data_IF_722198351579
#
_entry.id   IF_722198351579
#
_cell.length_a   1.000
_cell.length_b   1.000
_cell.length_c   1.000
_cell.angle_alpha   90.00
_cell.angle_beta   90.00
_cell.angle_gamma   90.00
#
_symmetry.space_group_name_H-M   'P 1'
#
loop_
_entity.id
_entity.type
_entity.pdbx_description
1 polymer ?
#
# COMPACT_ATOMS: atom_id res chain seq x y z
N UNK A 1 9.07 33.81 13.52
CA UNK A 1 9.29 33.80 12.35
C UNK A 1 8.34 34.22 11.32
N UNK A 2 7.46 34.98 11.22
CA UNK A 2 5.95 34.97 10.09
C UNK A 2 6.09 33.85 8.74
N UNK A 3 6.89 34.04 8.17
CA UNK A 3 7.47 33.22 7.00
C UNK A 3 6.98 31.94 6.97
N UNK A 4 6.67 30.96 8.21
CA UNK A 4 6.04 29.75 8.24
C UNK A 4 5.02 29.71 8.83
N UNK A 5 4.42 30.86 9.06
CA UNK A 5 2.76 30.56 10.21
C UNK A 5 1.83 29.63 9.87
N UNK A 6 1.60 29.60 8.21
CA UNK A 6 0.19 29.05 7.77
C UNK A 6 0.39 27.33 8.19
N UNK A 7 2.17 27.31 7.57
CA UNK A 7 2.23 25.99 7.44
C UNK A 7 2.41 25.26 8.98
N UNK A 8 2.98 25.85 9.76
CA UNK A 8 3.48 25.48 11.17
C UNK A 8 1.86 25.97 12.23
N UNK A 9 1.29 26.29 11.70
CA UNK A 9 -0.55 26.24 12.08
C UNK A 9 -1.38 25.11 11.95
N UNK A 10 -0.86 24.73 10.38
CA UNK A 10 -2.12 23.80 9.83
C UNK A 10 -1.27 22.13 10.84
N UNK A 11 -0.33 22.17 10.89
CA UNK A 11 0.58 21.24 11.60
C UNK A 11 -0.14 20.91 12.82
N UNK A 12 0.05 22.76 13.80
CA UNK A 12 -0.47 22.45 15.41
C UNK A 12 -2.43 22.11 14.78
N UNK A 13 -2.79 22.18 14.21
CA UNK A 13 -4.02 22.20 14.24
C UNK A 13 -4.54 20.68 13.88
N UNK A 14 -3.36 19.68 13.09
CA UNK A 14 -3.68 18.75 12.76
C UNK A 14 -2.88 17.91 13.64
N UNK A 15 -1.87 18.46 14.21
CA UNK A 15 -1.78 17.18 15.72
C UNK A 15 -2.58 17.46 16.88
N UNK A 16 -3.10 18.54 16.83
CA UNK A 16 -4.26 18.94 18.09
C UNK A 16 -5.70 18.44 17.93
N UNK A 17 -5.97 17.94 16.43
CA UNK A 17 -7.01 17.22 15.85
C UNK A 17 -6.75 16.15 16.01
N UNK A 18 -5.55 15.09 16.14
CA UNK A 18 -5.08 13.90 15.86
C UNK A 18 -5.85 13.32 17.14
N UNK A 19 -6.28 12.40 16.99
CA UNK A 19 -6.83 11.09 17.59
C UNK A 19 -5.94 9.74 16.79
N UNK A 20 -4.95 9.45 18.52
CA UNK A 20 -3.93 8.55 17.92
C UNK A 20 -4.89 6.86 18.72
N UNK A 21 -4.72 6.23 17.73
CA UNK A 21 -5.30 4.77 17.88
C UNK A 21 -4.31 4.14 18.76
N UNK A 22 -5.35 3.53 19.87
CA UNK A 22 -4.56 3.21 21.28
C UNK A 22 -5.10 1.28 20.73
N UNK A 23 -4.17 0.66 20.61
CA UNK A 23 -4.01 -0.88 19.93
C UNK A 23 -4.51 -1.80 20.52
N UNK A 24 -6.34 -1.80 20.56
CA UNK A 24 -6.70 -3.32 21.03
C UNK A 24 -7.06 -4.33 19.71
N UNK A 25 -6.07 -4.65 19.52
CA UNK A 25 -5.62 -5.65 18.28
C UNK A 25 -5.45 -4.62 17.12
N UNK A 26 -5.99 -5.39 16.20
CA UNK A 26 -6.32 -4.23 14.51
C UNK A 26 -7.34 -3.54 14.25
N UNK A 27 -7.79 -2.93 15.42
CA UNK A 27 -9.12 -2.07 15.55
C UNK A 27 -8.90 -0.83 14.65
N UNK A 28 -7.14 -0.17 14.94
CA UNK A 28 -6.95 1.08 14.10
C UNK A 28 -7.61 1.49 12.66
N UNK A 29 -7.99 0.24 11.88
CA UNK A 29 -8.61 0.05 10.42
C UNK A 29 -9.81 -0.39 10.54
N UNK A 30 -10.26 -0.08 11.17
CA UNK A 30 -11.90 -0.59 11.56
C UNK A 30 -12.66 -0.18 10.57
N UNK A 31 -12.66 1.27 10.71
CA UNK A 31 -13.72 1.74 9.99
C UNK A 31 -13.17 1.98 8.60
N UNK A 32 -11.90 1.96 8.14
CA UNK A 32 -11.84 1.35 6.66
C UNK A 32 -12.75 0.35 6.13
N UNK A 33 -12.52 -1.34 6.91
CA UNK A 33 -13.61 -1.96 6.42
C UNK A 33 -15.15 -2.25 6.42
N UNK A 34 -15.40 -1.50 7.54
CA UNK A 34 -16.78 -0.86 7.78
C UNK A 34 -17.53 -0.10 6.62
N UNK A 35 -16.37 1.01 6.08
CA UNK A 35 -17.09 1.79 5.27
C UNK A 35 -17.10 1.00 3.90
N UNK A 36 -15.58 0.04 3.38
CA UNK A 36 -15.95 -0.79 2.15
C UNK A 36 -17.09 -1.65 2.13
N UNK A 37 -17.67 -2.17 3.16
CA UNK A 37 -18.64 -3.35 3.48
C UNK A 37 -19.79 -2.37 3.57
N UNK A 38 -20.17 -1.27 3.37
CA UNK A 38 -21.67 -0.69 3.86
C UNK A 38 -22.02 -0.79 2.34
N UNK A 39 -21.74 -0.52 0.97
CA UNK A 39 -22.30 -0.80 0.25
C UNK A 39 -23.31 -2.61 0.41
N UNK A 40 -23.03 -3.14 0.81
CA UNK A 40 -23.10 -4.89 0.71
C UNK A 40 -23.82 -5.28 2.26
N UNK A 41 -24.61 -4.01 2.86
CA UNK A 41 -24.93 -4.40 4.14
C UNK A 41 -26.94 -4.87 3.87
N UNK A 42 -27.27 -4.58 2.39
CA UNK A 42 -28.59 -5.30 1.77
C UNK A 42 -28.60 -6.79 1.31
N UNK A 43 -27.33 -7.37 1.76
CA UNK A 43 -26.90 -8.53 1.06
C UNK A 43 -26.26 -8.69 -0.03
N UNK A 44 -25.94 -10.37 -0.13
CA UNK A 44 -25.09 -10.47 -1.42
C UNK A 44 -25.65 -11.72 -1.89
N UNK A 45 -26.79 -11.66 -2.78
CA UNK A 45 -27.03 -12.61 -3.62
C UNK A 45 -25.89 -13.88 -3.65
N UNK A 46 -26.67 -14.85 -4.22
CA UNK A 46 -25.87 -16.20 -5.18
C UNK A 46 -25.90 -15.40 -6.71
N UNK A 47 -27.27 -15.12 -7.44
CA UNK A 47 -26.89 -14.73 -8.32
C UNK A 47 -25.92 -13.12 -8.42
N UNK A 48 -25.75 -12.80 -7.36
CA UNK A 48 -25.24 -11.04 -7.65
C UNK A 48 -22.99 -12.24 -7.86
N UNK A 49 -23.05 -12.81 -6.70
CA UNK A 49 -21.51 -14.13 -6.62
C UNK A 49 -21.37 -14.53 -8.40
N UNK A 50 -22.58 -15.14 -8.86
CA UNK A 50 -21.83 -15.71 -9.99
C UNK A 50 -21.94 -15.13 -11.09
N UNK A 51 -22.45 -13.88 -11.39
CA UNK A 51 -22.19 -12.70 -11.93
C UNK A 51 -20.81 -12.24 -11.79
N UNK A 52 -20.13 -11.57 -10.08
CA UNK A 52 -18.95 -11.19 -10.51
C UNK A 52 -18.07 -12.26 -10.90
N UNK A 53 -18.28 -13.64 -10.63
CA UNK A 53 -17.39 -14.47 -11.51
C UNK A 53 -17.72 -14.83 -12.57
N UNK A 54 -18.71 -14.44 -13.76
CA UNK A 54 -18.91 -14.70 -15.05
C UNK A 54 -18.03 -13.75 -15.51
N UNK A 55 -17.82 -12.35 -15.29
CA UNK A 55 -17.44 -11.01 -15.45
C UNK A 55 -15.63 -11.39 -15.05
N UNK A 56 -14.86 -12.16 -14.27
CA UNK A 56 -13.67 -12.71 -14.17
C UNK A 56 -13.08 -11.43 -13.73
N UNK A 57 -13.33 -10.89 -13.04
CA UNK A 57 -12.83 -9.51 -12.24
C UNK A 57 -11.85 -9.88 -11.27
N UNK A 58 -11.66 -10.78 -10.98
CA UNK A 58 -10.57 -11.38 -10.31
C UNK A 58 -10.87 -12.75 -9.96
N UNK A 59 -9.74 -13.51 -8.74
CA UNK A 59 -9.83 -14.65 -8.74
C UNK A 59 -10.70 -15.12 -7.61
N UNK A 60 -11.39 -16.34 -7.99
CA UNK A 60 -12.43 -16.55 -7.02
C UNK A 60 -12.09 -17.70 -6.14
N UNK A 61 -12.28 -17.58 -4.76
CA UNK A 61 -12.00 -18.31 -3.97
C UNK A 61 -13.23 -18.78 -2.90
N UNK A 62 -13.26 -19.83 -2.49
CA UNK A 62 -14.00 -20.55 -0.81
C UNK A 62 -13.59 -20.75 -0.04
N UNK A 63 -14.24 -20.63 0.82
CA UNK A 63 -14.12 -21.06 2.33
C UNK A 63 -14.93 -22.19 2.79
N UNK A 64 -14.77 -23.43 3.17
CA UNK A 64 -15.60 -24.29 3.41
C UNK A 64 -15.76 -25.28 4.65
N UNK A 65 -16.13 -25.33 5.43
CA UNK A 65 -15.83 -26.19 6.57
C UNK A 65 -14.00 -25.85 6.82
N UNK A 66 -13.58 -25.02 7.07
CA UNK A 66 -12.26 -24.01 7.18
C UNK A 66 -11.01 -24.88 6.48
N UNK A 67 -11.71 -24.84 4.76
CA UNK A 67 -10.61 -25.67 3.87
C UNK A 67 -10.74 -24.22 2.66
N UNK A 68 -9.97 -24.08 1.99
CA UNK A 68 -9.86 -23.03 1.31
C UNK A 68 -9.64 -23.56 -0.32
N UNK A 69 -10.49 -23.20 -0.94
CA UNK A 69 -10.26 -23.94 -2.48
C UNK A 69 -10.36 -22.51 -3.32
N UNK A 70 -9.76 -22.82 -4.24
CA UNK A 70 -9.89 -21.37 -5.99
C UNK A 70 -9.77 -22.43 -7.09
N UNK A 71 -10.39 -21.30 -8.12
CA UNK A 71 -10.45 -21.78 -9.37
C UNK A 71 -9.40 -22.28 -9.63
N UNK A 72 -8.91 -22.55 -10.86
CA UNK A 72 -7.25 -23.14 -11.32
C UNK A 72 -6.78 -22.18 -11.90
N UNK A 73 -7.52 -20.92 -12.68
CA UNK A 73 -6.33 -19.65 -13.20
C UNK A 73 -6.47 -18.64 -12.26
N UNK A 74 -4.49 -18.58 -11.51
CA UNK A 74 -4.64 -17.06 -11.65
C UNK A 74 -3.60 -16.75 -12.14
N UNK A 75 -3.57 -15.13 -12.97
CA UNK A 75 -3.00 -14.65 -14.05
C UNK A 75 -1.64 -14.66 -13.06
N UNK A 76 -1.69 -14.05 -11.63
CA UNK A 76 -0.49 -13.40 -10.54
C UNK A 76 -0.15 -14.55 -9.75
N UNK A 77 0.37 -16.11 -10.37
CA UNK A 77 1.05 -17.12 -9.07
C UNK A 77 1.38 -16.51 -8.14
N UNK A 78 2.16 -15.70 -8.04
CA UNK A 78 2.84 -15.05 -6.96
C UNK A 78 2.08 -14.38 -5.90
N UNK A 79 1.11 -13.38 -6.88
CA UNK A 79 0.36 -12.70 -6.11
C UNK A 79 -0.74 -13.28 -5.16
N UNK A 80 -1.32 -14.46 -5.80
CA UNK A 80 -2.45 -15.70 -5.47
C UNK A 80 -1.83 -16.32 -4.05
N UNK A 81 -0.62 -16.48 -4.11
CA UNK A 81 0.37 -17.29 -2.74
C UNK A 81 0.43 -16.13 -2.12
N UNK A 82 0.87 -15.07 -2.09
CA UNK A 82 0.66 -14.27 -0.77
C UNK A 82 -0.52 -13.51 -0.50
N UNK A 83 -1.60 -13.80 -0.86
CA UNK A 83 -2.88 -13.38 -0.70
C UNK A 83 -3.63 -15.08 0.85
N UNK A 84 -2.90 -15.76 -0.49
CA UNK A 84 -3.51 -17.60 0.25
C UNK A 84 -2.47 -17.62 1.61
N UNK A 85 -1.36 -17.17 1.89
CA UNK A 85 -0.16 -17.10 2.94
C UNK A 85 -1.36 -16.89 4.08
N UNK A 86 -2.27 -15.47 4.35
CA UNK A 86 -2.60 -14.89 5.00
C UNK A 86 -4.07 -15.92 5.24
N UNK A 87 -4.86 -16.17 4.32
CA UNK A 87 -6.15 -16.86 4.24
C UNK A 87 -5.92 -17.96 4.94
N UNK A 88 -5.34 -19.09 4.65
CA UNK A 88 -4.34 -20.45 5.49
C UNK A 88 -4.06 -19.90 7.04
N UNK A 89 -3.62 -18.60 6.89
CA UNK A 89 -3.14 -18.50 8.48
C UNK A 89 -4.45 -18.46 9.32
N UNK A 90 -5.48 -17.51 8.74
CA UNK A 90 -6.37 -17.30 9.71
C UNK A 90 -7.59 -18.61 9.62
N UNK A 91 -7.61 -19.10 8.77
CA UNK A 91 -8.29 -20.31 8.33
C UNK A 91 -9.40 -20.67 9.37
N UNK A 92 -8.94 -21.56 10.21
CA UNK A 92 -9.51 -22.14 11.41
C UNK A 92 -10.69 -21.22 12.34
N UNK A 93 -10.41 -19.91 11.75
CA UNK A 93 -11.67 -18.89 12.77
C UNK A 93 -12.17 -18.14 11.75
N UNK A 94 -12.30 -18.57 10.73
CA UNK A 94 -13.37 -18.00 9.61
C UNK A 94 -14.13 -19.26 9.01
N UNK A 95 -15.92 -18.44 9.14
CA UNK A 95 -16.82 -18.93 8.98
C UNK A 95 -16.81 -19.29 7.15
N UNK A 96 -17.89 -19.91 6.67
CA UNK A 96 -18.11 -20.90 5.07
C UNK A 96 -18.16 -19.55 4.46
N UNK A 97 -17.85 -18.87 3.09
CA UNK A 97 -18.25 -17.95 2.15
C UNK A 97 -17.33 -18.26 1.34
N UNK A 98 -17.79 -17.54 0.20
CA UNK A 98 -16.90 -17.45 -0.89
C UNK A 98 -17.08 -16.02 -1.42
N UNK A 99 -15.88 -15.46 -1.94
CA UNK A 99 -15.29 -13.96 -2.55
C UNK A 99 -14.58 -14.10 -3.96
N UNK A 100 -14.54 -13.37 -5.07
CA UNK A 100 -13.43 -12.55 -5.46
C UNK A 100 -12.16 -12.17 -5.62
N UNK A 101 -11.42 -12.09 -5.41
CA UNK A 101 -10.20 -11.37 -5.15
C UNK A 101 -9.26 -11.07 -5.73
N UNK A 102 -9.28 -10.03 -6.48
CA UNK A 102 -9.00 -9.47 -7.83
C UNK A 102 -6.98 -9.12 -7.50
N UNK A 103 -5.91 -9.55 -8.04
CA UNK A 103 -4.78 -9.69 -7.78
C UNK A 103 -4.09 -8.72 -8.77
N UNK A 104 -4.70 -8.01 -9.53
CA UNK A 104 -4.25 -6.70 -10.64
C UNK A 104 -3.74 -5.37 -9.93
N UNK A 105 -3.42 -4.60 -11.01
CA UNK A 105 -2.91 -3.17 -10.23
C UNK A 105 -4.20 -2.31 -10.00
N UNK A 106 -5.03 -2.13 -10.75
CA UNK A 106 -6.15 -1.48 -10.75
C UNK A 106 -7.51 -1.87 -10.33
N UNK A 107 -8.31 -1.25 -9.32
CA UNK A 107 -9.43 -1.29 -9.26
C UNK A 107 -10.48 -2.05 -9.93
N UNK A 108 -11.78 -2.07 -9.89
CA UNK A 108 -12.84 -2.92 -10.79
C UNK A 108 -14.33 -2.41 -10.87
N UNK A 109 -14.72 -1.91 -9.77
CA UNK A 109 -15.97 -1.52 -9.73
C UNK A 109 -16.24 -0.10 -9.30
N UNK A 110 -16.13 0.43 -10.04
CA UNK A 110 -16.30 1.54 -10.37
C UNK A 110 -17.34 2.61 -9.59
N UNK A 111 -17.61 3.91 -9.11
CA UNK A 111 -19.00 3.84 -8.93
C UNK A 111 -20.22 3.79 -9.15
N UNK A 112 -20.15 4.16 -10.07
CA UNK A 112 -21.61 4.20 -11.36
C UNK A 112 -21.67 2.86 -12.10
N UNK A 113 -20.79 1.65 -11.41
CA UNK A 113 -21.52 0.51 -11.72
C UNK A 113 -22.92 0.29 -10.78
N UNK A 114 -23.61 0.16 -11.55
CA UNK A 114 -25.00 -1.04 -11.37
C UNK A 114 -25.52 -2.05 -11.38
N UNK A 115 -26.35 -2.99 -10.44
CA UNK A 115 -26.01 -2.94 -9.15
C UNK A 115 -24.66 -3.19 -8.66
N UNK A 116 -24.02 -2.24 -7.62
CA UNK A 116 -22.86 -3.12 -6.86
C UNK A 116 -22.08 -4.17 -6.38
N UNK A 117 -21.48 -4.87 -6.71
CA UNK A 117 -20.85 -6.33 -7.01
C UNK A 117 -19.58 -6.33 -5.74
N UNK A 118 -19.36 -6.96 -5.40
CA UNK A 118 -18.54 -7.29 -4.27
C UNK A 118 -17.05 -8.08 -4.89
N UNK A 119 -15.88 -6.92 -5.19
CA UNK A 119 -14.75 -7.33 -5.80
C UNK A 119 -13.84 -6.82 -4.64
N UNK A 120 -12.69 -7.78 -4.19
CA UNK A 120 -11.66 -7.72 -3.50
C UNK A 120 -10.71 -6.67 -4.17
N UNK A 121 -9.53 -5.66 -3.85
CA UNK A 121 -8.80 -4.74 -4.44
C UNK A 121 -8.13 -4.26 -3.66
N UNK A 122 -6.43 -4.43 -3.71
CA UNK A 122 -5.76 -4.27 -2.64
C UNK A 122 -5.79 -2.69 -2.54
N UNK A 123 -6.05 -1.88 -3.85
CA UNK A 123 -5.65 -0.13 -3.79
C UNK A 123 -6.72 0.05 -4.84
N UNK A 124 -7.53 1.19 -4.35
CA UNK A 124 -8.56 2.41 -4.95
C UNK A 124 -8.71 3.34 -4.55
N UNK A 125 -9.44 4.51 -5.24
CA UNK A 125 -9.89 5.66 -5.11
C UNK A 125 -11.09 5.88 -4.34
N UNK A 126 -11.90 6.99 -3.92
CA UNK A 126 -13.08 7.41 -3.57
C UNK A 126 -14.05 6.82 -4.37
N UNK A 127 -13.78 6.92 -6.06
CA UNK A 127 -14.67 6.45 -7.05
C UNK A 127 -14.90 4.98 -7.08
N UNK A 128 -14.27 4.38 -6.21
CA UNK A 128 -14.57 3.14 -6.57
C UNK A 128 -14.81 2.26 -5.34
N UNK A 129 -16.33 1.07 -5.65
CA UNK A 129 -16.39 0.42 -4.74
C UNK A 129 -16.40 -0.97 -4.15
N UNK A 130 -14.76 -1.25 -4.84
CA UNK A 130 -14.07 -2.35 -4.39
C UNK A 130 -13.42 -2.48 -2.80
N UNK A 131 -13.59 -3.62 -2.62
CA UNK A 131 -13.22 -4.06 -0.57
C UNK A 131 -11.61 -3.93 -0.67
N UNK A 132 -11.20 -2.97 0.20
CA UNK A 132 -9.59 -2.89 -0.09
C UNK A 132 -9.49 -4.16 1.03
N UNK A 133 -7.94 -4.88 0.86
CA UNK A 133 -7.35 -5.85 1.69
C UNK A 133 -5.94 -5.45 1.64
N UNK A 134 -4.91 -6.21 2.31
CA UNK A 134 -3.73 -6.17 2.68
C UNK A 134 -3.24 -6.69 1.46
N UNK A 135 -2.79 -6.11 0.60
CA UNK A 135 -1.63 -6.54 -0.79
C UNK A 135 -1.01 -7.49 -0.13
N UNK A 136 -0.77 -8.96 -1.18
CA UNK A 136 0.38 -10.12 -1.52
C UNK A 136 1.47 -9.36 -1.08
N UNK A 137 1.92 -8.71 -1.15
CA UNK A 137 3.36 -8.02 -0.99
C UNK A 137 3.86 -8.14 0.75
N UNK A 138 2.88 -7.98 1.55
CA UNK A 138 3.09 -8.21 2.81
C UNK A 138 3.77 -9.86 3.47
N UNK A 139 3.75 -10.23 2.37
CA UNK A 139 4.53 -12.08 1.86
C UNK A 139 5.10 -12.13 0.81
N UNK A 140 4.45 -11.84 -0.33
CA UNK A 140 5.35 -11.89 -1.64
C UNK A 140 4.98 -11.70 -3.01
N UNK A 141 4.97 -11.71 -3.63
CA UNK A 141 4.56 -11.46 -4.91
C UNK A 141 4.62 -9.82 -5.53
N UNK A 142 5.24 -9.33 -4.66
CA UNK A 142 5.49 -7.71 -5.33
C UNK A 142 6.52 -7.79 -6.30
N UNK A 143 6.43 -6.20 -6.66
CA UNK A 143 7.49 -6.35 -8.34
C UNK A 143 9.20 -6.80 -7.64
N UNK A 144 9.11 -7.83 -8.70
CA UNK A 144 10.61 -8.13 -9.09
C UNK A 144 11.48 -7.27 -9.53
N UNK A 145 12.34 -6.12 -8.77
CA UNK A 145 12.68 -5.46 -9.02
C UNK A 145 14.60 -6.01 -9.31
N UNK A 146 15.05 -6.38 -10.22
CA UNK A 146 16.08 -6.97 -10.42
C UNK A 146 17.31 -6.25 -10.41
N UNK A 147 18.64 -6.08 -9.56
CA UNK A 147 18.81 -7.41 -9.11
C UNK A 147 18.53 -7.42 -7.81
N UNK A 148 17.80 -6.31 -6.61
CA UNK A 148 17.49 -5.83 -5.67
C UNK A 148 16.41 -6.78 -4.70
N UNK A 149 15.72 -7.35 -5.93
CA UNK A 149 14.45 -8.04 -5.00
C UNK A 149 13.86 -9.16 -6.54
N UNK A 150 15.11 -9.84 -6.74
CA UNK A 150 15.34 -11.25 -7.57
C UNK A 150 13.82 -12.08 -7.70
N UNK A 151 13.12 -12.29 -6.50
CA UNK A 151 12.17 -13.44 -6.19
C UNK A 151 10.94 -12.45 -5.76
N UNK A 152 11.13 -11.25 -5.70
CA UNK A 152 9.98 -10.37 -6.04
C UNK A 152 9.90 -9.61 -4.53
N UNK A 153 9.66 -8.06 -4.31
CA UNK A 153 9.67 -7.45 -3.12
C UNK A 153 8.34 -8.20 -2.15
N UNK A 154 8.47 -8.59 -0.76
CA UNK A 154 7.83 -9.54 -0.26
C UNK A 154 8.26 -9.29 1.59
N UNK A 155 7.63 -10.49 2.51
CA UNK A 155 8.34 -10.39 3.36
C UNK A 155 8.51 -9.27 4.41
N UNK A 156 7.68 -8.93 4.51
CA UNK A 156 7.17 -7.73 5.28
C UNK A 156 7.98 -7.55 6.90
N UNK A 157 7.75 -8.76 7.59
CA UNK A 157 8.56 -9.32 8.88
C UNK A 157 10.00 -9.33 8.82
N UNK A 158 10.74 -9.48 7.50
CA UNK A 158 12.05 -8.98 7.70
C UNK A 158 12.89 -7.79 6.87
N UNK A 159 11.67 -7.17 6.05
CA UNK A 159 12.21 -5.95 5.69
C UNK A 159 11.93 -4.87 6.49
N UNK A 160 11.35 -5.19 7.53
CA UNK A 160 10.87 -4.12 9.02
C UNK A 160 12.01 -4.29 9.73
N UNK A 161 13.01 -5.27 9.94
CA UNK A 161 13.97 -5.14 10.43
C UNK A 161 15.08 -4.65 9.61
N UNK A 162 15.31 -5.24 8.46
CA UNK A 162 15.91 -4.52 7.74
C UNK A 162 16.36 -2.80 7.58
N UNK A 163 15.56 -2.08 7.67
CA UNK A 163 15.09 -0.94 7.71
C UNK A 163 14.85 -0.15 9.05
N UNK A 164 15.03 -1.14 10.31
CA UNK A 164 15.08 -0.85 11.26
C UNK A 164 16.68 -0.41 11.85
N UNK A 165 17.48 -1.68 11.47
CA UNK A 165 18.67 -2.17 11.26
C UNK A 165 19.52 -0.14 10.41
N UNK A 166 19.29 -0.17 9.21
CA UNK A 166 19.58 0.98 8.50
C UNK A 166 18.84 2.09 9.23
N UNK A 167 17.94 2.31 10.23
CA UNK A 167 17.54 3.96 10.01
C UNK A 167 18.45 4.11 11.60
N UNK A 168 18.86 3.34 12.31
CA UNK A 168 19.72 3.45 13.49
C UNK A 168 20.97 3.32 13.02
N UNK A 169 21.51 2.70 11.35
CA UNK A 169 22.74 3.55 11.45
C UNK A 169 22.88 4.89 10.68
N UNK A 170 21.47 5.59 10.54
CA UNK A 170 20.89 7.19 10.02
C UNK A 170 20.67 7.67 10.59
N UNK A 171 20.79 8.24 11.89
CA UNK A 171 20.01 8.81 13.13
C UNK A 171 20.00 10.32 12.42
N UNK A 172 18.47 10.80 12.90
CA UNK A 172 18.43 11.87 11.87
C UNK A 172 19.01 13.18 10.99
N UNK A 173 19.86 13.72 12.28
CA UNK A 173 21.29 14.58 12.28
C UNK A 173 22.29 14.56 11.31
N UNK A 174 22.53 13.24 11.08
CA UNK A 174 23.42 12.14 10.04
C UNK A 174 22.62 12.25 8.77
N UNK A 175 21.39 12.26 8.31
CA UNK A 175 20.77 12.20 7.28
C UNK A 175 21.51 13.00 6.47
N UNK A 176 21.41 12.68 4.82
CA UNK A 176 21.50 13.87 3.47
C UNK A 176 20.10 14.99 3.96
N UNK A 177 20.16 16.45 3.76
CA UNK A 177 19.10 17.19 3.25
C UNK A 177 18.82 17.44 2.01
N UNK A 178 18.68 16.41 1.32
CA UNK A 178 18.06 16.18 -0.24
C UNK A 178 16.89 15.94 0.10
N UNK A 179 15.61 16.07 -1.51
CA UNK A 179 15.01 14.71 -1.56
C UNK A 179 14.82 14.12 -2.24
N UNK A 180 14.83 12.74 -2.12
CA UNK A 180 15.23 11.28 -2.75
C UNK A 180 14.10 10.68 -3.28
N UNK A 181 14.28 10.06 -4.72
CA UNK A 181 13.39 9.51 -5.17
C UNK A 181 14.21 8.36 -6.01
N UNK A 182 14.12 7.06 -6.05
CA UNK A 182 14.18 6.03 -6.84
C UNK A 182 13.08 5.27 -7.47
N UNK A 183 12.62 4.92 -8.65
CA UNK A 183 11.37 4.37 -9.15
C UNK A 183 11.56 4.52 -10.58
N UNK A 184 10.48 3.65 -10.92
CA UNK A 184 10.10 3.71 -12.47
C UNK A 184 9.77 4.81 -12.83
N UNK A 185 8.97 4.90 -14.46
CA UNK A 185 7.81 5.74 -14.62
C UNK A 185 6.44 5.25 -14.57
N UNK A 186 5.71 4.85 -13.48
CA UNK A 186 4.43 4.03 -13.19
C UNK A 186 3.17 4.76 -13.69
N UNK A 187 3.73 6.35 -13.46
CA UNK A 187 2.59 7.52 -13.26
C UNK A 187 3.23 8.79 -14.07
N UNK A 188 2.96 9.47 -14.64
CA UNK A 188 3.48 10.53 -14.97
C UNK A 188 3.30 11.78 -14.21
N UNK A 189 2.69 11.40 -12.89
CA UNK A 189 2.54 12.84 -11.38
C UNK A 189 3.94 12.55 -11.42
N UNK A 190 4.72 11.59 -11.58
CA UNK A 190 6.26 11.92 -11.01
C UNK A 190 7.56 12.64 -11.86
N UNK A 191 6.71 12.89 -12.84
CA UNK A 191 7.23 13.40 -14.14
C UNK A 191 8.11 14.78 -13.57
N UNK A 192 7.54 16.13 -12.66
CA UNK A 192 7.50 16.80 -12.22
C UNK A 192 9.27 16.97 -11.10
N UNK A 193 9.00 16.05 -10.41
CA UNK A 193 9.83 15.50 -9.61
C UNK A 193 11.85 15.43 -9.69
N UNK A 194 11.20 14.22 -11.14
CA UNK A 194 12.24 14.07 -11.83
C UNK A 194 13.08 15.55 -12.80
N UNK A 195 11.69 16.46 -13.37
CA UNK A 195 12.45 17.54 -13.97
C UNK A 195 12.87 18.37 -12.58
N UNK A 196 12.41 18.22 -11.90
CA UNK A 196 13.37 19.24 -10.41
C UNK A 196 14.48 19.08 -10.20
N UNK A 197 14.82 17.45 -10.02
CA UNK A 197 16.23 17.02 -10.33
C UNK A 197 17.38 17.43 -10.69
N UNK A 198 16.43 17.21 -11.84
CA UNK A 198 17.91 17.81 -13.22
C UNK A 198 17.74 19.29 -13.16
N UNK A 199 17.12 19.93 -13.05
CA UNK A 199 17.31 21.29 -12.92
C UNK A 199 18.16 21.66 -11.25
N UNK A 200 18.04 21.31 -10.35
CA UNK A 200 18.12 21.64 -9.07
C UNK A 200 18.66 20.56 -8.14
N UNK A 201 19.97 19.70 -8.87
CA UNK A 201 19.99 18.55 -8.16
C UNK A 201 20.78 19.02 -6.71
N UNK A 202 20.91 19.97 -6.19
CA UNK A 202 21.35 19.66 -4.66
C UNK A 202 19.94 20.15 -3.75
N UNK A 203 18.84 20.46 -4.69
CA UNK A 203 17.41 20.35 -3.86
C UNK A 203 17.26 18.91 -3.69
N UNK A 204 17.48 17.96 -5.32
CA UNK A 204 16.30 16.82 -4.89
C UNK A 204 17.51 16.36 -5.86
N UNK A 205 17.02 14.67 -5.22
CA UNK A 205 18.16 13.70 -6.35
C UNK A 205 16.62 12.64 -6.29
N UNK A 206 16.10 12.45 -7.97
CA UNK A 206 15.47 11.79 -7.69
C UNK A 206 15.23 11.30 -9.73
N UNK A 207 14.75 9.77 -9.66
CA UNK A 207 15.76 9.55 -11.30
C UNK A 207 15.02 8.26 -11.15
N UNK A 208 14.54 8.27 -12.77
CA UNK A 208 14.00 7.19 -12.81
C UNK A 208 14.59 6.36 -13.15
N UNK A 209 14.19 4.86 -12.57
CA UNK A 209 14.78 3.42 -12.83
C UNK A 209 14.30 2.78 -13.79
N UNK A 210 14.53 1.41 -15.00
CA UNK A 210 13.63 0.56 -15.26
C UNK A 210 12.74 -0.55 -14.86
N UNK A 211 11.51 -0.24 -15.41
CA UNK A 211 10.67 -1.67 -15.11
C UNK A 211 10.90 -2.45 -16.40
N UNK A 212 9.63 -3.63 -15.94
CA UNK A 212 9.96 -4.97 -16.64
C UNK A 212 8.95 -4.63 -18.15
N UNK A 213 8.14 -3.66 -18.13
CA UNK A 213 7.79 -2.81 -19.34
C UNK A 213 8.35 -1.75 -20.62
N UNK A 214 9.76 -1.36 -19.53
CA UNK A 214 10.36 -0.53 -20.00
C UNK A 214 10.73 -0.81 -21.73
N UNK A 215 10.90 -0.02 -22.81
CA UNK A 215 10.93 -0.18 -24.17
C UNK A 215 11.90 0.76 -24.79
N UNK A 216 11.82 2.13 -24.30
CA UNK A 216 13.10 3.55 -24.52
C UNK A 216 13.14 4.24 -23.96
N UNK A 217 13.91 4.77 -23.95
CA UNK A 217 14.54 6.32 -22.93
C UNK A 217 13.38 7.02 -22.83
N UNK A 218 12.08 7.17 -23.27
CA UNK A 218 10.75 8.00 -23.64
C UNK A 218 10.19 7.24 -22.03
N UNK A 219 10.31 5.70 -21.31
CA UNK A 219 10.22 5.86 -20.26
C UNK A 219 10.66 6.30 -19.51
N UNK A 220 12.26 6.97 -19.05
CA UNK A 220 12.76 7.99 -18.50
C UNK A 220 13.35 9.07 -18.70
N UNK A 221 12.25 9.53 -19.43
CA UNK A 221 12.20 10.60 -19.44
C UNK A 221 13.27 11.60 -20.54
N UNK A 222 13.66 10.99 -21.40
CA UNK A 222 14.77 10.81 -22.61
C UNK A 222 16.41 10.93 -21.79
N UNK A 223 16.10 10.16 -21.11
CA UNK A 223 17.44 10.27 -20.18
C UNK A 223 17.91 8.40 -20.17
N UNK A 224 19.39 8.02 -20.07
CA UNK A 224 19.55 7.00 -19.39
C UNK A 224 18.89 6.47 -17.74
N UNK A 225 18.24 4.89 -17.99
CA UNK A 225 17.69 4.81 -16.49
C UNK A 225 18.75 4.75 -15.78
N UNK A 226 18.30 5.29 -13.99
CA UNK A 226 19.37 5.02 -12.92
C UNK A 226 19.21 3.59 -12.86
N UNK A 227 20.48 3.47 -12.01
CA UNK A 227 20.63 1.85 -11.12
C UNK A 227 19.73 2.01 -10.37
N UNK A 228 18.61 0.78 -10.16
CA UNK A 228 17.82 0.12 -8.53
C UNK A 228 18.59 0.60 -7.40
N UNK A 229 17.95 0.92 -6.42
CA UNK A 229 18.72 0.84 -5.14
C UNK A 229 17.90 0.26 -4.32
N UNK A 230 18.04 -0.48 -3.42
CA UNK A 230 17.76 -1.33 -2.40
C UNK A 230 17.00 0.27 -1.18
N UNK A 231 15.79 -0.23 -1.10
CA UNK A 231 15.06 0.43 0.18
C UNK A 231 15.95 0.73 1.36
N UNK A 232 16.58 -0.04 1.92
CA UNK A 232 17.48 0.41 3.28
C UNK A 232 18.25 1.39 2.55
N UNK A 233 18.58 1.75 1.78
CA UNK A 233 19.46 2.55 1.04
C UNK A 233 19.17 3.64 1.20
N UNK A 234 17.92 4.16 0.89
CA UNK A 234 17.14 5.70 1.23
C UNK A 234 17.19 6.02 2.38
N UNK A 235 17.61 5.25 3.60
CA UNK A 235 17.48 5.84 4.84
C UNK A 235 18.85 6.43 5.43
N UNK A 236 19.40 6.84 4.39
CA UNK A 236 20.26 8.28 4.40
C UNK A 236 20.30 9.30 4.04
N UNK A 237 18.84 9.64 3.55
CA UNK A 237 18.17 10.56 3.07
C UNK A 237 17.57 11.03 4.31
N UNK A 238 17.16 12.69 4.29
CA UNK A 238 15.98 12.95 5.69
C UNK A 238 14.67 12.91 4.22
N UNK A 239 14.63 13.42 3.55
CA UNK A 239 13.23 13.06 2.61
C UNK A 239 13.06 12.77 1.83
N UNK A 240 12.01 11.61 2.16
CA UNK A 240 11.49 10.50 1.11
C UNK A 240 10.41 10.25 0.31
N UNK A 241 10.55 10.63 -0.84
CA UNK A 241 9.07 11.11 -1.87
C UNK A 241 8.18 9.54 -2.22
N UNK A 242 6.80 9.27 -2.00
CA UNK A 242 5.75 8.71 -2.52
C UNK A 242 5.10 9.25 -3.44
N UNK A 243 4.70 8.64 -4.48
CA UNK A 243 3.73 8.53 -5.61
C UNK A 243 2.87 7.65 -5.59
N UNK A 244 1.95 7.94 -6.16
CA UNK A 244 1.37 6.39 -7.02
C UNK A 244 1.80 6.16 -8.16
N UNK A 245 1.48 4.77 -8.28
CA UNK A 245 2.01 4.42 -9.35
C UNK A 245 0.32 4.05 -10.44
N UNK A 246 0.67 2.56 -11.23
CA UNK A 246 -1.16 1.91 -11.20
C UNK A 246 -2.03 2.46 -10.63
N UNK A 247 -1.71 2.15 -9.29
CA UNK A 247 -2.82 2.05 -8.28
C UNK A 247 -1.46 3.21 -7.43
N UNK A 248 -2.38 3.01 -6.12
CA UNK A 248 -1.60 3.35 -4.51
C UNK A 248 0.01 2.41 -4.85
N UNK A 249 1.28 2.89 -4.17
CA UNK A 249 2.33 2.59 -4.86
C UNK A 249 2.96 1.91 -2.74
N UNK A 250 3.95 0.33 -3.10
CA UNK A 250 3.68 0.05 -1.92
C UNK A 250 5.29 0.07 -1.33
N UNK A 251 5.85 1.21 -1.82
CA UNK A 251 6.80 1.96 -1.27
C UNK A 251 6.34 2.74 0.30
N UNK A 252 5.51 3.36 -0.15
CA UNK A 252 5.31 4.18 1.56
C UNK A 252 4.99 3.43 2.51
N UNK A 253 5.02 2.78 3.11
CA UNK A 253 4.91 2.09 4.09
C UNK A 253 6.53 1.90 4.75
N UNK A 254 7.40 1.46 3.83
CA UNK A 254 9.11 1.24 3.70
C UNK A 254 9.44 2.92 4.62
N UNK A 255 9.24 3.92 3.34
CA UNK A 255 10.02 5.00 3.70
C UNK A 255 9.94 5.56 5.50
N UNK A 256 9.15 5.52 6.13
CA UNK A 256 8.59 5.68 7.10
C UNK A 256 9.75 5.03 8.15
N UNK A 257 9.90 3.54 7.97
CA UNK A 257 11.06 2.65 8.69
C UNK A 257 12.05 3.56 8.98
N UNK A 258 12.69 3.96 7.42
CA UNK A 258 14.01 4.62 7.73
C UNK A 258 14.04 5.35 8.58
N UNK A 259 13.11 6.30 9.45
CA UNK A 259 13.12 7.56 10.23
C UNK A 259 13.57 8.90 9.36
N UNK A 260 12.91 8.54 8.09
CA UNK A 260 13.32 9.87 7.20
C UNK A 260 11.88 10.38 6.96
N UNK A 261 11.87 11.82 6.78
CA UNK A 261 10.50 12.57 6.56
C UNK A 261 9.43 12.03 5.51
N UNK A 262 8.58 11.09 5.39
CA UNK A 262 7.80 11.40 3.87
C UNK A 262 7.12 12.40 3.45
N UNK A 263 7.45 12.83 2.13
CA UNK A 263 6.64 13.47 1.24
C UNK A 263 5.46 12.69 0.66
N UNK A 264 3.98 13.06 0.77
CA UNK A 264 3.27 11.80 -0.03
C UNK A 264 2.77 12.66 -0.79
N UNK A 265 2.81 12.34 -2.10
CA UNK A 265 2.29 13.38 -3.25
C UNK A 265 0.72 12.82 -3.60
N UNK A 266 0.14 13.68 -3.62
CA UNK A 266 -1.60 13.15 -4.01
C UNK A 266 -2.22 12.37 -2.58
N UNK A 267 -3.88 12.36 -2.76
CA UNK A 267 -3.93 11.69 -2.07
C UNK A 267 -5.69 10.97 -1.88
N UNK A 268 -5.40 10.32 -3.67
CA UNK A 268 -6.76 9.61 -4.29
C UNK A 268 -6.46 8.51 -3.86
N UNK A 269 -4.93 7.77 -4.07
CA UNK A 269 -5.06 6.60 -3.92
C UNK A 269 -4.98 5.83 -2.77
N UNK A 270 -5.58 4.64 -2.36
CA UNK A 270 -5.38 4.18 -1.00
C UNK A 270 -4.83 2.47 -0.98
N UNK A 271 -4.30 2.65 0.14
CA UNK A 271 -4.36 1.16 0.35
C UNK A 271 -4.95 1.14 1.59
N UNK A 272 -5.34 -0.10 2.41
CA UNK A 272 -6.06 -0.23 3.21
C UNK A 272 -5.82 0.71 4.65
N UNK A 273 -4.41 0.83 5.03
CA UNK A 273 -3.83 1.39 6.45
C UNK A 273 -3.44 3.29 5.94
N UNK A 274 -3.64 2.93 4.50
CA UNK A 274 -3.67 4.89 4.42
C UNK A 274 -4.41 5.84 4.86
N UNK A 275 -5.72 5.89 5.57
CA UNK A 275 -6.63 6.66 6.03
C UNK A 275 -6.01 6.76 7.50
N UNK A 276 -5.25 5.68 8.18
CA UNK A 276 -4.82 6.08 9.41
C UNK A 276 -3.53 6.69 9.54
N UNK A 277 -2.82 7.27 8.30
CA UNK A 277 -1.78 7.66 8.08
C UNK A 277 -2.50 9.12 7.62
N UNK A 278 -2.46 9.67 8.78
CA UNK A 278 -2.78 11.43 8.36
C UNK A 278 -1.86 12.86 8.43
N UNK A 279 -1.88 13.29 7.38
CA UNK A 279 -0.89 14.41 6.74
C UNK A 279 -0.67 15.87 7.25
N UNK A 280 0.55 15.93 7.79
CA UNK A 280 1.23 16.93 8.82
C UNK A 280 1.23 16.01 10.28
N UNK A 281 0.69 15.24 10.66
CA UNK A 281 0.82 14.70 11.72
C UNK A 281 2.19 13.78 11.61
N UNK A 282 1.93 12.73 10.41
CA UNK A 282 2.71 11.74 10.11
C UNK A 282 3.82 11.83 9.05
N UNK A 283 3.53 12.64 8.20
CA UNK A 283 4.26 13.02 6.52
C UNK A 283 3.95 14.30 6.25
N UNK A 284 4.54 15.02 5.22
CA UNK A 284 4.20 15.81 4.59
C UNK A 284 3.39 15.71 3.38
N UNK A 285 1.99 16.34 3.16
CA UNK A 285 1.67 16.24 1.99
C UNK A 285 1.64 17.17 0.64
N UNK A 286 2.02 16.74 -0.08
CA UNK A 286 2.01 17.23 -1.06
C UNK A 286 1.25 17.21 -2.44
N UNK A 287 1.19 18.73 -3.29
CA UNK A 287 -0.19 18.69 -4.29
C UNK A 287 0.36 17.54 -5.70
N UNK A 288 -0.41 16.87 -6.28
CA UNK A 288 -0.40 16.04 -7.38
C UNK A 288 0.42 16.66 -8.49
N UNK A 289 0.20 17.88 -8.71
CA UNK A 289 1.25 18.79 -9.59
C UNK A 289 2.46 19.31 -9.22
N UNK A 290 3.04 19.13 -8.28
CA UNK A 290 4.02 19.73 -7.36
C UNK A 290 4.71 21.10 -7.44
N UNK A 291 3.59 21.46 -7.18
CA UNK A 291 3.49 23.09 -7.45
C UNK A 291 4.19 23.24 -6.10
N UNK A 292 4.05 23.17 -4.92
CA UNK A 292 4.35 23.53 -3.71
C UNK A 292 5.14 22.57 -3.43
N UNK A 293 6.37 22.05 -3.61
CA UNK A 293 7.24 20.96 -3.28
C UNK A 293 8.65 21.79 -3.02
N UNK A 294 8.70 22.87 -3.72
CA UNK A 294 9.69 23.34 -3.45
C UNK A 294 10.10 24.51 -2.07
N UNK A 295 8.51 24.95 -1.82
CA UNK A 295 8.16 25.71 -0.39
C UNK A 295 8.69 24.88 0.57
N UNK A 296 7.43 23.55 0.13
CA UNK A 296 7.99 22.33 1.39
C UNK A 296 8.81 22.26 2.12
N UNK A 297 9.71 21.83 0.96
CA UNK A 297 11.21 21.39 1.03
C UNK A 297 12.15 22.50 1.66
N UNK A 298 11.78 24.09 1.27
CA UNK A 298 12.38 25.06 2.25
C UNK A 298 11.81 25.15 3.85
N UNK A 299 10.54 24.84 3.82
CA UNK A 299 10.37 24.84 5.15
C UNK A 299 10.64 23.37 6.27
N UNK A 300 10.79 22.44 5.85
CA UNK A 300 11.47 21.50 6.51
C UNK A 300 12.48 21.73 6.85
N UNK A 301 13.84 22.35 6.03
CA UNK A 301 14.99 22.69 6.20
C UNK A 301 15.15 23.74 7.00
N UNK A 302 14.21 24.74 7.11
CA UNK A 302 14.42 25.80 8.22
C UNK A 302 13.42 25.56 9.18
N UNK A 303 13.07 24.74 9.96
CA UNK A 303 11.97 23.74 10.82
C UNK A 303 12.40 22.59 11.05
N UNK A 304 13.53 22.09 11.14
CA UNK A 304 13.89 20.22 11.20
C UNK A 304 13.90 20.17 12.79
N UNK A 305 13.63 20.56 13.44
CA UNK A 305 12.96 20.52 14.61
C UNK A 305 11.55 19.38 14.17
N UNK A 306 10.84 20.20 14.09
CA UNK A 306 9.44 20.24 13.49
C UNK A 306 9.32 18.93 12.47
N UNK A 307 10.42 19.20 11.70
CA UNK A 307 10.70 17.82 10.62
C UNK A 307 10.57 17.00 11.19
N UNK A 308 11.56 16.48 11.95
CA UNK A 308 11.80 15.35 12.97
C UNK A 308 10.69 14.48 13.81
N UNK A 309 9.65 15.72 14.34
CA UNK A 309 8.90 14.88 14.91
C UNK A 309 7.97 14.46 14.05
N UNK A 310 7.62 15.00 13.19
CA UNK A 310 6.79 14.00 12.12
C UNK A 310 7.37 13.24 11.58
N UNK A 311 9.01 13.09 10.66
CA UNK A 311 9.52 11.64 10.76
C UNK A 311 9.13 11.10 11.54
N UNK A 312 9.17 11.13 12.99
CA UNK A 312 9.19 10.38 14.27
C UNK A 312 8.14 9.56 14.39
N UNK A 313 7.17 10.00 14.13
CA UNK A 313 5.15 10.08 14.71
C UNK A 313 4.92 9.30 13.48
N UNK A 314 5.26 9.38 11.85
CA UNK A 314 5.07 8.45 10.69
C UNK A 314 6.14 7.43 11.29
N UNK A 315 7.09 7.24 11.78
CA UNK A 315 7.84 5.75 11.71
C UNK A 315 7.62 5.25 12.57
N UNK A 316 6.88 5.45 13.78
CA UNK A 316 6.16 5.07 15.11
C UNK A 316 4.80 4.22 15.00
N UNK A 317 3.88 5.17 13.76
CA UNK A 317 2.70 4.94 13.60
C UNK A 317 2.87 3.05 12.50
N UNK A 318 3.94 3.61 11.49
CA UNK A 318 4.14 2.27 11.26
C UNK A 318 4.66 0.90 11.62
N UNK A 319 5.42 1.02 12.76
CA UNK A 319 6.12 0.34 13.51
C UNK A 319 5.00 0.19 14.47
N UNK A 320 4.08 0.52 15.26
CA UNK A 320 3.25 -0.13 15.95
C UNK A 320 1.40 -0.56 15.83
N UNK A 321 1.21 0.12 14.45
CA UNK A 321 0.63 -0.63 13.80
C UNK A 321 -0.13 -1.02 12.42
N UNK A 322 1.25 -1.79 12.24
CA UNK A 322 0.93 -1.97 10.65
C UNK A 322 2.55 -3.33 10.76
N UNK A 323 2.38 -3.90 11.62
CA UNK A 323 2.59 -5.55 11.57
C UNK A 323 2.27 -6.59 10.98
N UNK A 324 2.68 -8.05 11.09
CA UNK A 324 1.84 -9.00 10.35
C UNK A 324 0.90 -9.16 11.16
N UNK A 325 1.55 -8.98 12.48
CA UNK A 325 -0.03 -9.97 13.42
C UNK A 325 -1.45 -8.45 12.80
N UNK A 326 -0.98 -7.50 12.53
CA UNK A 326 -2.27 -6.13 12.38
C UNK A 326 -2.66 -6.98 11.24
N UNK A 327 -1.48 -7.30 9.87
CA UNK A 327 -2.54 -7.33 8.81
C UNK A 327 -3.22 -9.05 8.72
N UNK A 328 -2.74 -9.84 9.60
CA UNK A 328 -3.45 -11.11 9.69
C UNK A 328 -4.87 -10.65 10.01
N UNK A 329 -4.43 -9.86 11.52
CA UNK A 329 -6.06 -9.44 11.98
C UNK A 329 -6.92 -8.64 10.72
N UNK A 330 -6.27 -7.90 10.61
CA UNK A 330 -7.18 -7.04 9.54
C UNK A 330 -7.50 -8.35 8.17
N UNK A 331 -7.11 -9.14 8.09
CA UNK A 331 -8.03 -10.18 7.00
C UNK A 331 -9.25 -10.85 8.00
N UNK A 332 -8.58 -11.27 9.49
CA UNK A 332 -9.65 -12.10 9.61
C UNK A 332 -11.02 -10.85 10.06
N UNK A 333 -10.57 -9.94 10.93
CA UNK A 333 -11.68 -8.77 10.84
C UNK A 333 -12.98 -8.74 9.61
N UNK A 334 -12.22 -8.38 8.47
CA UNK A 334 -12.51 -8.06 6.91
C UNK A 334 -13.30 -9.17 7.07
N UNK A 335 -12.97 -10.14 6.34
CA UNK A 335 -13.96 -11.34 5.73
C UNK A 335 -14.91 -11.64 6.76
N UNK A 336 -14.20 -11.92 8.24
CA UNK A 336 -15.27 -12.01 9.17
C UNK A 336 -16.70 -11.53 9.19
N UNK A 337 -16.84 -10.25 9.09
CA UNK A 337 -17.67 -9.35 8.71
C UNK A 337 -18.14 -9.44 7.11
N UNK A 338 -17.64 -9.37 5.73
CA UNK A 338 -17.89 -9.81 5.02
C UNK A 338 -19.17 -10.67 4.69
N UNK A 339 -18.50 -12.31 5.40
CA UNK A 339 -19.40 -13.82 5.44
C UNK A 339 -20.91 -13.33 5.91
N UNK A 340 -21.07 -12.19 6.77
CA UNK A 340 -22.31 -11.97 7.23
C UNK A 340 -22.93 -11.53 6.25
N UNK A 341 -22.90 -10.56 5.32
CA UNK A 341 -23.58 -9.80 3.98
C UNK A 341 -24.01 -11.21 3.05
N UNK A 342 -23.03 -12.18 3.04
CA UNK A 342 -23.87 -13.72 2.08
C UNK A 342 -25.05 -14.12 2.82
N UNK A 343 -26.28 -14.40 1.61
CA UNK A 343 -27.22 -14.67 1.97
C UNK A 343 -28.17 -15.41 1.71
N UNK A 344 -26.71 -16.49 1.01
CA UNK A 344 -26.94 -17.92 1.24
C UNK A 344 -26.08 -18.68 1.37
N UNK A 345 -25.99 -20.47 1.37
CA UNK A 345 -25.37 -21.10 1.53
C UNK A 345 -24.21 -21.49 0.85
N UNK A 346 -22.97 -21.37 0.96
CA UNK A 346 -21.75 -21.45 -0.18
C UNK A 346 -21.73 -22.67 -0.63
N UNK A 347 -21.50 -23.32 -1.89
CA UNK A 347 -21.31 -24.68 -1.87
C UNK A 347 -20.25 -24.59 -3.05
N UNK A 348 -19.08 -26.02 -2.40
CA UNK A 348 -18.02 -25.96 -3.85
C UNK A 348 -18.35 -26.00 -4.38
N UNK A 349 -17.59 -25.30 -5.94
CA UNK A 349 -17.44 -25.40 -7.43
C UNK A 349 -16.68 -26.84 -7.43
N UNK A 350 -17.45 -27.61 -8.36
CA UNK A 350 -16.54 -28.98 -8.67
C UNK A 350 -15.51 -29.10 -9.16
N UNK A 351 -15.04 -28.27 -9.79
CA UNK A 351 -13.75 -27.45 -10.52
C UNK A 351 -12.48 -27.18 -9.83
N UNK A 352 -12.61 -27.26 -8.01
CA UNK A 352 -11.95 -25.74 -7.21
C UNK A 352 -11.39 -27.05 -6.66
N UNK A 353 -9.49 -26.89 -6.79
CA UNK A 353 -8.46 -27.10 -6.21
C UNK A 353 -8.43 -26.98 -4.81
N UNK A 354 -8.28 -27.84 -3.75
CA UNK A 354 -8.03 -27.35 -1.80
C UNK A 354 -6.77 -26.33 -2.33
N UNK A 355 -6.62 -25.32 -1.86
CA UNK A 355 -4.98 -24.99 -1.23
C UNK A 355 -4.71 -25.26 -0.06
N UNK A 356 -3.45 -25.80 -0.03
CA UNK A 356 -2.49 -26.07 1.14
C UNK A 356 -1.34 -25.66 1.29
N UNK A 357 -0.79 -25.47 2.45
CA UNK A 357 0.24 -24.97 2.70
C UNK A 357 1.77 -25.63 1.90
N UNK A 358 1.43 -26.80 1.33
CA UNK A 358 2.61 -27.64 0.97
C UNK A 358 2.66 -26.66 -0.29
N UNK A 359 1.71 -26.68 -0.95
CA UNK A 359 1.89 -25.70 -2.78
C UNK A 359 2.28 -24.25 -2.51
N UNK A 360 2.95 -24.00 -1.30
CA UNK A 360 3.42 -22.56 -1.43
C UNK A 360 4.71 -23.37 -1.45
N UNK A 361 5.36 -24.37 -1.48
CA UNK A 361 6.53 -24.39 -1.29
C UNK A 361 7.54 -24.90 -2.87
N UNK A 362 6.26 -24.62 -3.49
CA UNK A 362 7.27 -25.52 -4.71
C UNK A 362 7.63 -25.15 -5.90
N UNK A 363 7.59 -23.45 -5.95
CA UNK A 363 8.06 -22.28 -6.67
C UNK A 363 9.11 -20.65 -6.37
N UNK A 364 9.83 -21.93 -4.98
CA UNK A 364 11.15 -20.88 -4.30
C UNK A 364 12.45 -21.59 -5.73
#
# INVERSE_FOLDING_TARGET
DAKWETLTGQIKKAVEAYEPCVKENCSCHQSVWKQDLAPFRGGISKETMAEVVSRKLGTHYQILKNKLYREQDCMFPARCSGVEHFLLGIIKRLPDMEMVINVRDYPQVPRWMKPIIPVFSFSKTSEYNDIMYPAWTFWEGGPAVWPIYPTGLGRWDLMREDLRRSAEKWPWKKKISKGYFRGSRTSPERDPLILLSRENPELVDAKYTKNQAWKSEKDTLGKPPAKEIPLVDHCKYKYLFNFRGVAASFRLKHLFLCGSLVFHVGEEWLEFFYPQLKPWVHYIPVQSDLSDVRELLQFVKENDAIAQEIAERGRQFITEHLDLEDVSCYWENLLSEYSQALTYKVKRRKNYSEITSEWLKTEL
#
